data_IF_335064759308
#
_entry.id   IF_335064759308
#
_cell.length_a   1.000
_cell.length_b   1.000
_cell.length_c   1.000
_cell.angle_alpha   90.00
_cell.angle_beta   90.00
_cell.angle_gamma   90.00
#
_symmetry.space_group_name_H-M   'P 1'
#
loop_
_entity.id
_entity.type
_entity.pdbx_description
1 polymer ?
#
# COMPACT_ATOMS: atom_id res chain seq x y z
N UNK A 1 -26.34 0.50 -12.14
CA UNK A 1 -26.34 0.15 -13.09
C UNK A 1 -26.27 0.09 -13.17
N UNK A 2 -25.44 0.15 -12.41
CA UNK A 2 -25.47 0.15 -13.73
C UNK A 2 -25.64 1.24 -13.73
N UNK A 3 -26.19 0.88 -13.44
CA UNK A 3 -26.34 1.09 -14.16
C UNK A 3 -26.32 1.79 -14.38
N UNK A 4 -26.34 2.16 -14.28
CA UNK A 4 -26.42 1.80 -15.13
C UNK A 4 -26.13 2.37 -15.29
N UNK A 5 -26.11 2.54 -15.22
CA UNK A 5 -25.69 3.05 -16.19
C UNK A 5 -25.41 3.48 -16.03
N UNK A 6 -25.57 3.72 -16.38
CA UNK A 6 -25.45 3.79 -16.74
C UNK A 6 -25.18 4.20 -16.92
N UNK A 7 -24.75 4.69 -17.32
CA UNK A 7 -24.83 4.57 -17.52
C UNK A 7 -24.48 5.06 -18.00
N UNK A 8 -24.03 5.44 -17.08
CA UNK A 8 -24.29 5.46 -17.98
C UNK A 8 -23.34 5.44 -17.52
N UNK A 9 -23.34 5.77 -17.88
CA UNK A 9 -23.08 5.61 -17.73
C UNK A 9 -22.82 5.64 -17.85
N UNK A 10 -22.64 5.49 -17.51
CA UNK A 10 -22.18 5.22 -17.91
C UNK A 10 -21.69 5.24 -17.89
N UNK A 11 -21.95 5.72 -18.09
CA UNK A 11 -21.06 5.52 -18.12
C UNK A 11 -20.40 5.56 -18.02
N UNK A 12 -19.96 6.03 -18.20
CA UNK A 12 -19.36 6.11 -18.10
C UNK A 12 -18.91 5.98 -18.29
N UNK A 13 -19.34 6.02 -18.16
CA UNK A 13 -18.60 5.81 -18.20
C UNK A 13 -17.95 6.19 -18.45
N UNK A 14 -17.37 5.95 -18.38
CA UNK A 14 -16.30 5.88 -18.80
C UNK A 14 -15.48 5.85 -18.89
N UNK A 15 -15.81 6.53 -18.59
CA UNK A 15 -15.29 6.73 -18.38
C UNK A 15 -14.14 6.50 -18.30
N UNK A 16 -13.80 6.85 -18.22
CA UNK A 16 -12.60 6.57 -18.32
C UNK A 16 -12.19 6.62 -17.57
N UNK A 17 -11.68 6.21 -18.27
CA UNK A 17 -11.01 5.94 -17.16
C UNK A 17 -10.71 5.78 -16.72
N UNK A 18 -11.49 5.21 -16.57
CA UNK A 18 -10.77 5.40 -15.68
C UNK A 18 -9.27 4.83 -15.61
N UNK A 19 -9.19 5.51 -14.60
CA UNK A 19 -7.60 5.87 -13.95
C UNK A 19 -7.38 4.18 -13.98
N UNK A 20 -6.67 3.68 -14.08
CA UNK A 20 -6.00 2.28 -13.47
C UNK A 20 -5.40 2.80 -12.16
N UNK A 21 -5.81 1.58 -10.78
CA UNK A 21 -5.51 1.78 -9.66
C UNK A 21 -4.11 1.04 -9.86
N UNK A 22 -3.23 1.32 -9.04
CA UNK A 22 -1.79 1.41 -8.65
C UNK A 22 -2.00 -0.42 -8.03
N UNK A 23 -0.78 -1.49 -9.25
CA UNK A 23 -1.30 -2.46 -8.60
C UNK A 23 0.45 -3.43 -8.62
N UNK A 24 0.64 -4.35 -7.64
CA UNK A 24 1.62 -4.89 -8.02
C UNK A 24 1.85 -5.57 -9.40
N UNK A 25 2.85 -5.36 -9.64
CA UNK A 25 2.82 -6.59 -11.17
C UNK A 25 3.86 -7.13 -11.25
N UNK A 26 5.02 -7.01 -10.13
CA UNK A 26 6.08 -7.92 -10.04
C UNK A 26 7.07 -7.25 -8.94
N UNK A 27 7.66 -8.70 -8.40
CA UNK A 27 8.80 -8.33 -6.96
C UNK A 27 10.12 -9.33 -7.05
N UNK A 28 10.79 -8.67 -6.27
CA UNK A 28 11.87 -9.90 -6.59
C UNK A 28 12.77 -9.10 -4.95
N UNK A 29 14.66 -9.70 -5.56
CA UNK A 29 14.93 -9.12 -3.97
C UNK A 29 15.28 -8.02 -4.42
N UNK A 30 14.93 -7.16 -3.23
CA UNK A 30 15.23 -5.36 -3.29
C UNK A 30 14.69 -4.79 -4.20
N UNK A 31 13.11 -5.07 -4.76
CA UNK A 31 12.29 -4.52 -5.60
C UNK A 31 11.23 -5.04 -5.62
N UNK A 32 10.49 -3.97 -6.18
CA UNK A 32 8.86 -4.49 -6.60
C UNK A 32 9.12 -3.62 -7.64
N UNK A 33 7.73 -4.01 -8.69
CA UNK A 33 6.96 -3.22 -9.52
C UNK A 33 5.59 -3.22 -8.92
N UNK A 34 5.57 -1.85 -10.04
CA UNK A 34 4.08 -0.91 -9.67
C UNK A 34 3.80 -0.66 -11.18
N UNK A 35 2.52 -1.35 -11.63
CA UNK A 35 2.19 -0.96 -13.22
C UNK A 35 3.69 -0.93 -13.91
N UNK A 36 4.12 -2.21 -13.49
CA UNK A 36 5.22 -2.61 -14.42
C UNK A 36 6.52 -1.53 -14.40
N UNK A 37 6.76 -0.50 -13.13
CA UNK A 37 7.93 0.62 -13.00
C UNK A 37 8.62 -0.32 -11.98
N UNK A 38 9.24 -0.23 -12.04
CA UNK A 38 10.30 -0.82 -11.34
C UNK A 38 10.94 0.16 -10.11
N UNK A 39 10.67 -0.26 -8.71
CA UNK A 39 10.91 0.80 -7.31
C UNK A 39 12.04 -0.39 -6.66
N UNK A 40 12.98 0.83 -6.17
CA UNK A 40 14.06 -0.42 -5.53
C UNK A 40 14.50 0.83 -3.76
N UNK A 41 13.32 1.93 -3.65
CA UNK A 41 13.57 2.22 -2.22
C UNK A 41 12.24 1.79 -1.65
N UNK A 42 12.23 1.90 0.15
CA UNK A 42 11.44 1.87 0.36
C UNK A 42 10.03 2.91 -0.12
N UNK A 43 9.00 2.24 0.12
CA UNK A 43 8.00 2.93 -0.87
C UNK A 43 6.47 3.12 0.19
N UNK A 44 5.51 3.53 -0.26
CA UNK A 44 4.31 3.30 0.47
C UNK A 44 3.48 3.61 -1.09
N UNK A 45 2.82 2.18 -1.12
CA UNK A 45 1.67 1.85 -2.46
C UNK A 45 0.27 2.30 -1.88
N UNK A 46 -0.59 3.58 -2.50
CA UNK A 46 -1.58 3.58 -2.83
C UNK A 46 -2.37 3.57 -3.46
N UNK A 47 -3.60 2.62 -3.68
CA UNK A 47 -4.70 2.97 -4.61
C UNK A 47 -4.58 4.15 -5.89
N UNK A 48 -4.46 5.29 -5.31
CA UNK A 48 -4.16 6.37 -6.19
C UNK A 48 -3.09 6.93 -6.56
N UNK A 49 -2.06 6.63 -5.56
CA UNK A 49 -0.58 7.39 -5.17
C UNK A 49 0.52 6.41 -4.75
N UNK A 50 1.39 7.17 -4.68
CA UNK A 50 2.95 6.33 -4.75
C UNK A 50 3.89 7.28 -3.97
N UNK A 51 3.89 7.35 -2.30
CA UNK A 51 4.77 7.68 -2.05
C UNK A 51 6.33 7.37 -2.02
N UNK A 52 6.94 8.02 -3.02
CA UNK A 52 8.11 7.47 -3.11
C UNK A 52 9.36 8.03 -2.42
N UNK A 53 9.38 9.09 -1.52
CA UNK A 53 9.96 9.47 -0.74
C UNK A 53 10.28 8.68 0.66
N UNK A 54 9.07 7.76 0.79
CA UNK A 54 9.04 7.56 2.07
C UNK A 54 10.60 7.61 2.93
N UNK A 55 10.50 8.09 4.35
CA UNK A 55 12.17 7.86 4.67
C UNK A 55 12.70 6.74 5.40
N UNK A 56 11.21 5.59 5.73
CA UNK A 56 11.96 4.55 6.49
C UNK A 56 12.95 3.33 5.68
N UNK A 57 14.13 3.69 5.89
CA UNK A 57 15.21 3.23 4.22
C UNK A 57 14.87 1.88 4.74
N UNK A 58 14.92 1.29 6.01
CA UNK A 58 14.74 -0.05 6.77
C UNK A 58 14.19 -0.80 7.43
N UNK A 59 13.95 -2.02 7.92
CA UNK A 59 13.34 -2.16 9.42
C UNK A 59 14.38 -1.91 10.41
N UNK A 60 15.30 -1.76 10.37
CA UNK A 60 16.03 -1.37 11.46
C UNK A 60 15.69 0.19 11.82
N UNK A 61 15.44 1.04 10.61
CA UNK A 61 15.34 2.67 10.25
C UNK A 61 14.74 2.95 10.92
N UNK A 62 13.34 1.98 10.53
CA UNK A 62 11.84 2.24 10.71
C UNK A 62 11.64 2.24 12.42
N UNK A 63 10.62 4.14 12.20
CA UNK A 63 10.19 4.32 13.87
C UNK A 63 8.95 5.01 13.62
N UNK A 64 8.19 5.29 14.77
CA UNK A 64 7.10 5.48 14.75
C UNK A 64 6.49 6.61 13.45
N UNK A 65 6.69 7.48 14.22
CA UNK A 65 7.05 9.05 13.15
C UNK A 65 6.59 8.43 11.43
N UNK A 66 7.49 7.36 11.29
CA UNK A 66 6.89 6.90 9.89
C UNK A 66 5.83 6.45 9.30
N UNK A 67 5.36 5.70 10.20
CA UNK A 67 3.72 5.63 10.41
C UNK A 67 2.90 6.18 10.61
N UNK A 68 3.07 7.13 11.70
CA UNK A 68 2.30 7.96 12.07
C UNK A 68 2.00 9.22 10.94
N UNK A 69 2.55 9.23 9.85
CA UNK A 69 2.59 9.76 8.48
C UNK A 69 1.50 9.56 8.20
N UNK A 70 1.30 8.48 7.95
CA UNK A 70 0.06 7.41 7.33
C UNK A 70 -1.17 7.30 8.05
N UNK A 71 -1.66 8.28 8.88
CA UNK A 71 -2.70 7.80 9.91
C UNK A 71 -3.67 9.18 9.54
N UNK A 72 -3.22 9.84 8.58
CA UNK A 72 -4.21 10.58 8.03
C UNK A 72 -4.51 10.92 6.45
N UNK A 73 -4.34 9.65 6.18
CA UNK A 73 -4.47 9.17 4.41
C UNK A 73 -5.84 8.78 4.71
N UNK A 74 -6.74 8.38 5.36
CA UNK A 74 -7.86 7.72 5.09
C UNK A 74 -7.69 6.10 5.20
N UNK A 75 -6.93 5.44 5.35
CA UNK A 75 -7.07 4.33 5.18
C UNK A 75 -7.52 3.23 5.93
N UNK A 76 -8.06 2.10 6.06
CA UNK A 76 -8.66 1.25 6.25
C UNK A 76 -7.55 0.21 7.05
N UNK A 77 -6.44 -0.21 6.49
CA UNK A 77 -5.07 -1.11 6.54
C UNK A 77 -4.16 -0.44 5.98
N UNK A 78 -2.58 -0.72 6.49
CA UNK A 78 -1.60 -0.12 6.15
C UNK A 78 -0.98 -1.67 6.42
N UNK A 79 -0.82 -2.49 5.16
CA UNK A 79 0.37 -3.75 4.91
C UNK A 79 1.85 -3.16 4.99
N UNK A 80 1.99 -3.86 6.46
CA UNK A 80 3.78 -3.52 6.68
C UNK A 80 4.39 -4.20 6.15
N UNK A 81 5.45 -4.68 4.72
CA UNK A 81 5.90 -5.09 4.42
C UNK A 81 8.05 -4.99 4.96
N UNK A 82 8.44 -6.06 5.72
CA UNK A 82 9.62 -5.67 6.52
C UNK A 82 10.21 -6.54 5.72
N UNK A 83 10.71 -6.37 4.30
CA UNK A 83 11.49 -6.69 3.63
C UNK A 83 11.69 -7.90 3.08
N UNK A 84 12.55 -9.00 2.83
CA UNK A 84 12.67 -10.48 2.20
C UNK A 84 12.22 -11.45 3.29
N UNK A 85 12.19 -10.83 4.79
CA UNK A 85 11.61 -11.72 5.72
C UNK A 85 10.83 -10.92 6.74
N UNK A 86 9.59 -11.82 6.83
CA UNK A 86 8.79 -11.43 8.16
C UNK A 86 9.49 -11.45 9.62
N UNK A 87 9.15 -9.59 10.05
CA UNK A 87 9.55 -9.32 11.15
C UNK A 87 8.58 -8.42 12.10
N UNK A 88 8.65 -8.46 13.28
CA UNK A 88 7.99 -7.79 13.72
C UNK A 88 8.57 -6.42 14.59
N UNK A 89 8.12 -5.73 14.11
CA UNK A 89 8.48 -4.04 14.85
C UNK A 89 7.72 -3.90 16.23
N UNK A 90 8.36 -3.31 17.44
CA UNK A 90 7.95 -3.24 18.27
C UNK A 90 6.75 -2.53 18.50
N UNK A 91 6.27 -2.53 19.53
CA UNK A 91 4.28 -2.31 19.42
C UNK A 91 4.32 -0.55 19.38
N UNK A 92 5.79 -0.57 20.27
CA UNK A 92 5.26 1.62 20.02
C UNK A 92 5.67 1.71 18.64
N UNK A 93 5.57 1.30 17.38
CA UNK A 93 6.16 1.75 16.30
C UNK A 93 5.07 1.07 15.48
N UNK A 94 3.81 0.68 15.84
CA UNK A 94 2.64 0.67 14.96
C UNK A 94 1.71 1.24 15.66
N UNK A 95 1.84 1.60 16.99
CA UNK A 95 0.86 2.58 17.71
C UNK A 95 -0.06 3.16 17.15
N UNK A 96 1.08 4.52 16.71
CA UNK A 96 0.31 5.67 15.78
C UNK A 96 -0.90 5.34 15.12
N UNK A 97 -1.30 4.48 14.34
CA UNK A 97 -2.05 3.89 13.47
C UNK A 97 -3.09 3.03 14.17
N UNK A 98 -2.68 2.30 15.13
CA UNK A 98 -3.67 1.47 15.61
C UNK A 98 -4.13 2.89 16.59
N UNK A 99 -3.77 3.43 17.26
CA UNK A 99 -4.53 4.86 17.50
C UNK A 99 -6.04 5.59 16.72
N UNK A 100 -5.59 5.08 15.63
CA UNK A 100 -5.89 5.98 14.76
C UNK A 100 -7.09 5.53 13.95
N UNK A 101 -7.41 3.95 14.55
CA UNK A 101 -8.39 3.55 14.29
C UNK A 101 -7.94 2.30 12.64
N UNK A 102 -6.61 2.49 12.51
CA UNK A 102 -5.94 1.67 11.28
C UNK A 102 -5.26 0.61 11.76
N UNK A 103 -5.97 -0.65 10.65
CA UNK A 103 -5.56 -2.12 10.79
C UNK A 103 -3.75 -2.10 10.54
N UNK A 104 -3.19 -2.39 11.01
CA UNK A 104 -1.72 -2.84 10.41
C UNK A 104 -1.56 -4.47 10.55
N UNK A 105 -1.04 -4.63 9.45
CA UNK A 105 -0.83 -6.68 9.55
C UNK A 105 1.09 -6.62 8.77
N UNK A 106 1.37 -7.55 9.48
CA UNK A 106 2.71 -7.54 8.98
C UNK A 106 2.81 -8.37 8.71
N UNK A 107 4.17 -8.11 7.26
CA UNK A 107 4.36 -9.73 6.30
C UNK A 107 5.42 -9.24 5.66
N UNK A 108 6.02 -10.52 5.13
CA UNK A 108 7.51 -9.76 4.29
C UNK A 108 6.59 -9.24 2.91
N UNK A 109 7.74 -8.96 1.92
CA UNK A 109 7.28 -7.81 1.15
C UNK A 109 6.74 -8.54 0.04
N UNK A 110 6.92 -9.77 -0.45
CA UNK A 110 6.42 -10.38 -1.38
C UNK A 110 4.64 -10.58 -0.95
N UNK A 111 4.45 -10.90 0.45
CA UNK A 111 3.17 -10.84 0.63
C UNK A 111 2.34 -10.15 0.99
N UNK A 112 3.11 -8.60 1.08
CA UNK A 112 2.51 -7.19 1.05
C UNK A 112 1.82 -7.30 -0.19
N UNK A 113 2.58 -7.62 -1.09
CA UNK A 113 2.38 -7.10 -2.59
C UNK A 113 1.09 -8.22 -2.54
N UNK A 114 1.19 -8.85 -2.50
CA UNK A 114 -0.25 -10.25 -3.05
C UNK A 114 -1.60 -9.74 -2.37
N UNK A 115 -1.44 -9.62 -1.00
CA UNK A 115 -2.62 -8.88 -0.21
C UNK A 115 -2.98 -7.52 -0.56
N UNK A 116 -2.13 -7.05 -0.73
CA UNK A 116 -2.71 -5.63 -1.37
C UNK A 116 -3.52 -5.55 -2.54
N UNK A 117 -2.85 -5.99 -3.69
CA UNK A 117 -3.83 -6.23 -4.66
C UNK A 117 -4.68 -7.21 -4.92
N UNK A 118 -5.43 -7.93 -3.69
CA UNK A 118 -6.22 -8.82 -3.35
C UNK A 118 -7.09 -7.56 -2.93
N UNK A 119 -6.56 -6.73 -2.02
CA UNK A 119 -7.48 -5.83 -1.34
C UNK A 119 -7.84 -4.20 -1.80
N UNK A 120 -7.06 -4.20 -3.18
CA UNK A 120 -7.78 -3.52 -3.95
C UNK A 120 -8.44 -3.73 -4.83
N UNK A 121 -8.35 -5.10 -5.31
CA UNK A 121 -9.63 -5.56 -6.13
C UNK A 121 -10.88 -5.50 -5.33
N UNK A 122 -10.46 -5.59 -4.03
CA UNK A 122 -12.11 -5.46 -3.27
C UNK A 122 -12.62 -4.78 -2.99
N UNK A 123 -12.09 -3.32 -3.61
CA UNK A 123 -12.10 -1.70 -3.22
C UNK A 123 -11.93 -0.74 -1.33
N UNK A 124 -10.96 -1.94 -1.58
CA UNK A 124 -10.53 -1.58 -0.41
C UNK A 124 -9.41 -0.55 -0.05
N UNK A 125 -9.77 0.57 1.21
CA UNK A 125 -8.50 1.61 1.33
C UNK A 125 -7.06 0.94 1.99
N UNK A 126 -6.44 0.59 1.44
CA UNK A 126 -5.33 -0.10 2.04
C UNK A 126 -4.02 0.84 1.03
N UNK A 127 -2.93 0.40 2.02
CA UNK A 127 -1.32 1.02 1.66
C UNK A 127 -0.74 -0.28 1.93
N UNK A 128 0.41 -0.11 0.88
CA UNK A 128 1.53 -1.17 1.32
C UNK A 128 2.61 -0.04 1.52
N UNK A 129 3.43 -0.24 2.86
CA UNK A 129 4.45 0.39 3.38
C UNK A 129 5.56 -0.73 3.15
N UNK A 130 6.25 -0.59 2.38
CA UNK A 130 7.16 -1.88 1.97
C UNK A 130 8.62 -0.94 2.39
N UNK A 131 9.54 -1.94 2.96
CA UNK A 131 10.50 -1.96 3.62
C UNK A 131 11.69 -2.52 2.53
N UNK A 132 12.48 -1.97 1.54
CA UNK A 132 13.43 -2.51 0.58
C UNK A 132 14.41 -2.53 0.89
N UNK A 133 15.02 -1.64 1.80
CA UNK A 133 16.54 -1.18 1.72
C UNK A 133 17.11 -2.48 2.96
#
# INVERSE_FOLDING_TARGET
>A
MYRTLTAPAILKLHRETPTALNTFTGYGQGYVKVNDQRIEKSVVVLPERIIADWPATSFEALAAGHLAALAGLGLEIVLLGTGAQLRFPRPEIIRPLVQSGVGVEVMDVEAACRTYNILVAEERKVAAALLLG
#
